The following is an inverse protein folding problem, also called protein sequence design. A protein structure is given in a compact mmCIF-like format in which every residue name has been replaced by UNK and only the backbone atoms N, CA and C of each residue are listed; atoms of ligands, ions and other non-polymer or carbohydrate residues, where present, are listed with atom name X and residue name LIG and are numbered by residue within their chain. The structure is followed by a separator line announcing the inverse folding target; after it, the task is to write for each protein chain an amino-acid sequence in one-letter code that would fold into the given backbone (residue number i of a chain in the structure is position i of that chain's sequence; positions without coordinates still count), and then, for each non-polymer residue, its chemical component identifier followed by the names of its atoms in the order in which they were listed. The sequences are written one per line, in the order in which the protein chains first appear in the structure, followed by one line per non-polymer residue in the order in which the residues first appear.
data_IF_310319305159
#
_entry.id   IF_310319305159
#
_cell.length_a   1.000
_cell.length_b   1.000
_cell.length_c   1.000
_cell.angle_alpha   90.00
_cell.angle_beta   90.00
_cell.angle_gamma   90.00
#
_symmetry.space_group_name_H-M   'P 1'
#
loop_
_entity.id
_entity.type
_entity.pdbx_description
1 polymer ?
#
# COMPACT_ATOMS: atom_id res chain seq x y z
N UNK A 1 -56.37 -18.23 -55.69
CA UNK A 1 -54.60 -18.77 -55.06
C UNK A 1 -54.59 -17.56 -54.56
N UNK A 2 -54.29 -17.70 -53.43
CA UNK A 2 -53.46 -18.47 -52.06
C UNK A 2 -51.90 -16.89 -52.19
N UNK A 3 -51.59 -16.23 -50.68
CA UNK A 3 -51.70 -16.47 -49.22
C UNK A 3 -51.10 -15.50 -48.72
N UNK A 4 -51.30 -14.77 -47.92
CA UNK A 4 -50.72 -13.79 -46.80
C UNK A 4 -49.09 -14.27 -46.79
N UNK A 5 -48.33 -13.11 -46.47
CA UNK A 5 -47.76 -12.73 -45.20
C UNK A 5 -47.08 -11.29 -44.83
N UNK A 6 -47.70 -11.08 -44.05
CA UNK A 6 -47.57 -9.71 -42.82
C UNK A 6 -46.26 -10.66 -42.29
N UNK A 7 -44.99 -9.12 -42.72
CA UNK A 7 -43.66 -9.46 -41.61
C UNK A 7 -43.99 -8.20 -41.00
N UNK A 8 -44.00 -8.86 -39.56
CA UNK A 8 -43.58 -7.84 -38.43
C UNK A 8 -42.22 -7.60 -38.39
N UNK A 9 -41.57 -6.74 -38.59
CA UNK A 9 -40.13 -6.61 -38.48
C UNK A 9 -40.04 -6.05 -36.94
N UNK A 10 -39.78 -6.98 -36.25
CA UNK A 10 -39.33 -6.27 -34.93
C UNK A 10 -39.09 -4.99 -34.70
N UNK A 11 -38.52 -4.11 -33.60
CA UNK A 11 -38.73 -3.32 -32.98
C UNK A 11 -37.09 -3.68 -32.95
N UNK A 12 -36.25 -3.06 -33.95
CA UNK A 12 -34.92 -2.94 -33.23
C UNK A 12 -34.50 -1.65 -32.34
N UNK A 13 -35.24 -1.73 -31.29
CA UNK A 13 -34.47 -0.49 -30.16
C UNK A 13 -33.04 -0.50 -30.19
N UNK A 14 -32.58 0.33 -30.97
CA UNK A 14 -31.16 1.07 -31.23
C UNK A 14 -30.69 1.55 -29.39
N UNK A 15 -30.55 0.58 -28.73
CA UNK A 15 -30.23 0.74 -26.98
C UNK A 15 -28.71 1.83 -27.46
N UNK A 16 -28.37 2.59 -27.14
CA UNK A 16 -26.58 2.57 -27.05
C UNK A 16 -26.07 1.90 -26.17
N UNK A 17 -25.28 0.79 -26.85
CA UNK A 17 -24.38 -0.11 -26.23
C UNK A 17 -23.92 0.83 -24.55
N UNK A 18 -24.67 0.64 -23.60
CA UNK A 18 -23.46 1.26 -22.58
C UNK A 18 -22.18 0.81 -22.67
N UNK A 19 -21.44 1.64 -22.76
CA UNK A 19 -19.86 1.75 -23.27
C UNK A 19 -19.99 1.20 -21.80
N UNK A 20 -19.18 0.01 -22.10
CA UNK A 20 -18.09 -1.00 -20.95
C UNK A 20 -16.80 -0.13 -21.02
N UNK A 21 -16.19 0.92 -21.11
CA UNK A 21 -15.58 1.62 -20.53
C UNK A 21 -15.22 2.09 -19.40
N UNK A 22 -16.02 1.79 -18.56
CA UNK A 22 -15.89 2.07 -17.24
C UNK A 22 -15.16 0.75 -15.95
N UNK A 23 -13.97 0.87 -16.89
CA UNK A 23 -13.01 -0.11 -15.70
C UNK A 23 -11.57 0.48 -16.96
N UNK A 24 -11.34 1.18 -17.60
CA UNK A 24 -9.97 1.88 -17.57
C UNK A 24 -9.27 1.50 -16.17
N UNK A 25 -9.13 0.59 -15.27
CA UNK A 25 -8.50 0.58 -14.46
C UNK A 25 -6.91 0.71 -14.79
N UNK A 26 -6.23 1.84 -14.20
CA UNK A 26 -4.68 2.33 -14.73
C UNK A 26 -4.36 1.28 -14.57
N UNK A 27 -3.17 0.31 -15.37
CA UNK A 27 -2.57 -0.44 -14.84
C UNK A 27 -1.47 0.08 -14.50
N UNK A 28 -0.97 0.18 -12.96
CA UNK A 28 -0.30 0.12 -11.86
C UNK A 28 -0.01 -1.33 -11.87
N UNK A 29 0.97 -1.52 -12.15
CA UNK A 29 1.53 -3.19 -11.54
C UNK A 29 1.41 -3.49 -9.87
N UNK A 30 0.32 -3.83 -8.87
CA UNK A 30 0.32 -3.58 -8.11
C UNK A 30 0.60 -5.03 -7.43
N UNK A 31 1.68 -5.23 -6.58
CA UNK A 31 1.50 -6.53 -5.69
C UNK A 31 1.14 -6.47 -4.31
N UNK A 32 0.41 -7.30 -3.60
CA UNK A 32 -0.86 -7.43 -3.04
C UNK A 32 -0.29 -8.63 -1.61
N UNK A 33 -0.35 -8.14 -0.76
CA UNK A 33 -0.41 -9.35 0.67
C UNK A 33 -1.18 -8.37 1.61
N UNK A 34 -1.34 -9.67 2.65
CA UNK A 34 -2.16 -9.60 3.63
C UNK A 34 -2.29 -7.77 4.03
N UNK A 35 -2.70 -7.01 3.64
CA UNK A 35 -2.80 -5.76 4.30
C UNK A 35 -1.51 -4.81 3.55
N UNK A 36 -1.18 -5.16 2.78
CA UNK A 36 -0.05 -4.48 2.06
C UNK A 36 0.19 -4.63 0.62
N UNK A 37 0.26 -3.26 -0.23
CA UNK A 37 -0.05 -3.28 -1.75
C UNK A 37 1.40 -2.17 -2.20
N UNK A 38 2.52 -3.35 -2.28
CA UNK A 38 3.53 -2.89 -3.62
C UNK A 38 3.05 -2.07 -4.97
N UNK A 39 3.44 -0.41 -4.64
CA UNK A 39 3.19 0.32 -6.13
C UNK A 39 4.94 0.70 -6.44
N UNK A 40 4.70 0.36 -7.71
CA UNK A 40 5.86 -0.07 -8.65
C UNK A 40 6.30 1.47 -8.95
N UNK A 41 5.62 2.61 -8.98
CA UNK A 41 5.85 4.14 -9.14
C UNK A 41 6.67 4.67 -8.11
N UNK A 42 7.89 5.22 -9.25
CA UNK A 42 8.82 6.00 -8.41
C UNK A 42 7.73 7.11 -8.17
N UNK A 43 8.12 7.80 -6.70
CA UNK A 43 7.32 8.94 -5.94
C UNK A 43 8.45 9.69 -5.26
N UNK A 44 8.62 10.71 -4.82
CA UNK A 44 9.41 11.34 -3.91
C UNK A 44 8.44 11.18 -2.57
N UNK A 45 8.70 10.69 -1.24
CA UNK A 45 8.12 10.44 0.12
C UNK A 45 6.85 11.14 -0.19
N UNK A 46 6.52 12.19 -0.33
CA UNK A 46 5.45 13.42 0.30
C UNK A 46 4.68 12.96 -0.78
N UNK A 47 4.70 12.05 -2.11
CA UNK A 47 3.61 12.08 -3.31
C UNK A 47 3.32 10.49 -3.07
N UNK A 48 4.71 9.61 -2.83
CA UNK A 48 4.25 8.26 -2.66
C UNK A 48 3.45 8.11 -1.25
N UNK A 49 3.28 9.14 -0.03
CA UNK A 49 2.11 9.25 1.08
C UNK A 49 0.97 9.50 0.50
N UNK A 50 0.65 10.56 -0.37
CA UNK A 50 -0.43 11.31 -0.39
C UNK A 50 -1.08 10.60 -1.57
N UNK A 51 -0.12 9.46 -2.62
CA UNK A 51 -0.83 8.28 -3.53
C UNK A 51 -1.34 7.36 -2.56
N UNK A 52 -0.84 7.13 -1.10
CA UNK A 52 -1.34 5.97 -0.42
C UNK A 52 -2.58 6.30 0.28
N UNK A 53 -2.96 7.53 0.57
CA UNK A 53 -4.11 8.07 0.95
C UNK A 53 -5.70 8.44 -0.09
N UNK A 54 -4.94 8.47 -1.26
CA UNK A 54 -6.01 8.63 -2.28
C UNK A 54 -6.59 8.39 -2.46
N UNK A 55 -5.86 7.00 -2.82
CA UNK A 55 -6.13 5.67 -3.53
C UNK A 55 -6.12 4.09 -2.44
N UNK A 56 -5.87 4.44 -1.43
CA UNK A 56 -5.37 3.45 -0.04
C UNK A 56 -5.94 4.41 1.20
N UNK A 57 -5.27 3.20 2.36
CA UNK A 57 -5.24 3.64 3.56
C UNK A 57 -4.18 4.58 3.77
N UNK A 58 -2.77 4.18 4.06
CA UNK A 58 -1.28 5.31 4.10
C UNK A 58 0.09 4.49 3.74
N UNK A 59 1.14 4.94 3.90
CA UNK A 59 2.42 4.24 3.95
C UNK A 59 2.10 3.37 5.51
N UNK A 60 3.05 2.05 5.36
CA UNK A 60 2.55 1.56 7.01
C UNK A 60 3.74 2.01 7.31
N UNK A 61 3.45 1.57 8.98
CA UNK A 61 3.82 2.28 10.14
C UNK A 61 4.22 0.41 10.66
N UNK A 62 5.34 0.17 10.84
CA UNK A 62 6.05 -1.23 10.95
C UNK A 62 6.26 -1.57 12.46
N UNK A 63 5.06 -2.55 13.10
CA UNK A 63 4.94 -2.18 14.82
C UNK A 63 5.58 -3.60 15.40
N UNK A 64 5.95 -4.36 14.65
CA UNK A 64 6.97 -5.52 14.85
C UNK A 64 7.56 -6.55 13.86
N UNK A 65 8.20 -7.54 13.90
CA UNK A 65 8.72 -7.94 13.05
C UNK A 65 7.89 -9.20 11.89
N UNK A 66 6.73 -9.81 12.47
CA UNK A 66 6.19 -10.40 11.80
C UNK A 66 5.73 -9.43 10.48
N UNK A 67 4.90 -7.91 10.75
CA UNK A 67 4.87 -6.77 10.02
C UNK A 67 5.96 -6.60 8.79
N UNK A 68 6.85 -6.05 9.47
CA UNK A 68 8.43 -6.43 8.01
C UNK A 68 8.43 -7.34 7.55
N UNK A 69 8.82 -8.94 8.05
CA UNK A 69 8.70 -9.90 7.24
C UNK A 69 7.59 -10.27 6.29
N UNK A 70 6.35 -9.87 6.39
CA UNK A 70 5.40 -9.55 5.31
C UNK A 70 5.27 -8.42 4.04
N UNK A 71 6.03 -7.56 4.52
CA UNK A 71 6.28 -6.31 3.57
C UNK A 71 7.54 -6.69 2.65
N UNK A 72 8.49 -7.74 3.82
CA UNK A 72 9.69 -7.64 2.78
C UNK A 72 9.60 -8.98 1.37
N UNK A 73 8.30 -9.70 1.68
CA UNK A 73 8.27 -10.83 0.89
C UNK A 73 7.60 -10.20 -0.67
N UNK A 74 7.39 -8.71 -0.64
CA UNK A 74 6.41 -8.31 -1.72
C UNK A 74 7.81 -7.14 -2.15
N UNK A 75 8.74 -7.03 -1.55
CA UNK A 75 9.58 -6.03 -1.85
C UNK A 75 10.29 -7.05 -3.33
N UNK A 76 10.27 -5.56 -4.05
CA UNK A 76 11.60 -5.34 -5.75
C UNK A 76 13.19 -5.71 -5.19
N UNK A 77 13.51 -6.60 -5.70
CA UNK A 77 15.21 -6.47 -5.83
C UNK A 77 15.43 -4.79 -6.52
N UNK A 78 17.03 -4.66 -5.59
CA UNK A 78 17.37 -3.37 -6.21
C UNK A 78 16.87 -2.28 -6.00
N UNK A 79 15.60 -2.50 -5.22
CA UNK A 79 15.44 -0.97 -5.23
C UNK A 79 14.98 -0.63 -3.67
N UNK A 80 15.29 0.53 -3.15
CA UNK A 80 14.44 1.11 -1.56
C UNK A 80 13.19 1.49 -1.82
N UNK A 81 12.32 0.96 -1.31
CA UNK A 81 11.08 1.41 -0.60
C UNK A 81 10.69 1.96 0.30
N UNK A 82 9.88 3.19 0.40
CA UNK A 82 9.29 3.91 1.02
C UNK A 82 8.46 3.46 1.86
N UNK A 83 8.26 3.49 2.87
CA UNK A 83 7.29 3.22 4.59
C UNK A 83 7.25 4.38 5.32
N UNK A 84 6.05 4.33 6.21
CA UNK A 84 5.70 5.29 6.31
C UNK A 84 7.20 5.78 7.71
N UNK A 85 7.42 7.15 7.62
CA UNK A 85 8.14 7.87 8.15
C UNK A 85 7.76 7.75 9.97
N UNK A 86 8.13 6.59 11.13
CA UNK A 86 8.08 6.93 12.48
C UNK A 86 9.19 7.77 13.04
N UNK A 87 9.23 8.69 12.42
CA UNK A 87 10.48 9.87 12.73
C UNK A 87 9.35 10.10 14.62
N UNK A 88 9.93 9.91 15.47
CA UNK A 88 9.72 10.48 16.91
C UNK A 88 10.07 12.02 16.78
N UNK A 89 9.13 12.48 16.66
CA UNK A 89 9.12 13.99 16.66
C UNK A 89 9.13 14.27 17.86
N UNK A 90 9.67 13.70 19.16
CA UNK A 90 10.59 14.72 19.91
C UNK A 90 11.78 14.33 21.51
N UNK A 91 12.72 15.17 21.21
CA UNK A 91 13.32 15.42 22.35
C UNK A 91 13.09 14.80 23.50
N UNK A 92 13.60 13.69 23.87
CA UNK A 92 14.20 13.35 25.40
C UNK A 92 12.88 13.02 25.95
N UNK A 93 12.43 11.48 25.77
CA UNK A 93 11.71 11.40 27.14
C UNK A 93 12.18 9.49 27.49
N UNK A 94 12.26 8.86 28.25
CA UNK A 94 12.91 7.96 28.94
C UNK A 94 12.15 6.71 28.48
N UNK A 95 10.96 7.18 27.76
CA UNK A 95 10.21 5.81 27.28
C UNK A 95 10.93 4.78 25.76
N UNK A 96 12.17 4.96 25.70
CA UNK A 96 12.43 4.05 24.52
C UNK A 96 12.59 2.89 24.02
N UNK A 97 11.90 2.06 25.24
CA UNK A 97 12.09 0.61 24.57
C UNK A 97 11.16 0.13 24.00
N UNK A 98 9.65 0.31 24.16
CA UNK A 98 8.75 -0.44 23.48
C UNK A 98 8.19 -0.62 21.41
N UNK A 99 8.95 0.49 20.72
CA UNK A 99 8.68 0.39 19.43
C UNK A 99 9.50 -0.36 19.17
N UNK A 100 9.22 -1.46 17.98
CA UNK A 100 10.32 -2.17 16.70
C UNK A 100 10.65 -1.23 15.74
N UNK A 101 11.95 -1.89 15.90
CA UNK A 101 13.13 -0.75 14.99
C UNK A 101 13.98 -2.35 13.94
N UNK A 102 13.99 -1.86 12.89
CA UNK A 102 14.40 -3.21 12.01
C UNK A 102 15.83 -1.92 11.02
N UNK A 103 16.23 -1.07 11.47
CA UNK A 103 17.46 -0.39 11.04
C UNK A 103 18.48 -1.45 10.50
N UNK A 104 19.25 -0.74 9.59
CA UNK A 104 20.19 -1.49 9.13
C UNK A 104 21.82 -0.59 9.83
N UNK A 105 22.62 -1.55 9.71
CA UNK A 105 24.01 -1.27 10.63
C UNK A 105 24.53 0.34 10.03
N UNK A 106 24.56 1.22 11.25
CA UNK A 106 24.80 2.36 11.17
C UNK A 106 23.54 3.71 11.04
N UNK A 107 22.10 3.44 10.94
CA UNK A 107 21.20 3.94 10.75
C UNK A 107 20.20 4.15 11.87
N UNK A 108 19.28 5.16 12.18
CA UNK A 108 19.45 5.99 11.29
C UNK A 108 21.22 7.08 11.50
N UNK A 109 21.44 7.74 10.45
CA UNK A 109 22.23 8.39 10.27
C UNK A 109 22.55 10.01 11.01
N UNK A 110 23.27 9.74 12.05
CA UNK A 110 23.17 11.61 12.66
C UNK A 110 23.44 12.36 11.70
N UNK A 111 23.68 12.64 10.83
CA UNK A 111 24.60 13.63 9.83
C UNK A 111 23.74 13.52 8.65
N UNK A 112 22.52 12.76 8.33
CA UNK A 112 21.60 13.66 7.31
C UNK A 112 21.00 15.32 7.22
N UNK A 113 21.87 16.14 6.78
CA UNK A 113 21.19 17.33 6.46
C UNK A 113 20.39 17.76 4.97
N UNK A 114 19.78 16.18 4.53
CA UNK A 114 18.87 16.31 3.50
C UNK A 114 18.41 15.41 3.23
N UNK A 115 17.77 14.29 4.53
CA UNK A 115 16.92 13.11 4.23
C UNK A 115 16.19 12.48 5.61
N UNK A 116 15.19 12.71 5.79
CA UNK A 116 14.86 12.08 7.20
C UNK A 116 13.67 10.93 6.77
N UNK A 117 13.28 10.62 5.66
CA UNK A 117 12.57 9.38 5.11
C UNK A 117 13.51 8.08 5.16
N UNK A 118 12.22 7.52 5.34
CA UNK A 118 12.95 5.76 5.49
C UNK A 118 12.00 5.47 4.32
N UNK A 119 13.26 3.95 3.99
CA UNK A 119 13.26 3.10 3.17
C UNK A 119 13.49 1.61 3.24
N UNK A 120 12.82 0.79 3.18
CA UNK A 120 13.29 -0.58 3.21
C UNK A 120 13.64 -1.09 1.78
N UNK A 121 14.66 -2.41 2.10
CA UNK A 121 15.65 -2.62 0.66
C UNK A 121 15.66 -4.41 1.13
N UNK A 122 14.80 -5.32 0.00
CA UNK A 122 15.14 -6.50 0.14
C UNK A 122 16.58 -7.25 -0.31
N UNK A 123 17.27 -6.57 -0.43
CA UNK A 123 18.77 -6.87 -0.97
C UNK A 123 19.61 -6.98 0.83
N UNK A 124 19.09 -5.79 1.45
CA UNK A 124 18.90 -5.73 3.01
C UNK A 124 18.47 -6.36 4.35
N UNK A 125 17.68 -7.41 3.99
CA UNK A 125 17.09 -8.71 4.34
C UNK A 125 15.76 -7.23 4.91
N UNK A 126 15.07 -6.52 4.57
CA UNK A 126 13.85 -5.95 5.10
C UNK A 126 14.28 -4.49 5.75
N UNK A 127 15.57 -4.53 6.20
CA UNK A 127 16.14 -3.59 6.81
C UNK A 127 16.03 -2.04 6.42
N UNK A 128 15.68 -0.89 7.16
CA UNK A 128 15.47 0.13 7.07
C UNK A 128 16.32 1.49 7.04
N UNK A 129 16.72 2.21 5.88
CA UNK A 129 17.94 3.12 6.35
C UNK A 129 16.88 4.92 5.51
N UNK A 130 17.61 5.93 6.51
CA UNK A 130 17.18 7.22 6.03
C UNK A 130 18.06 7.14 4.53
N UNK A 131 16.94 8.10 3.80
CA UNK A 131 17.31 8.67 2.39
C UNK A 131 16.59 9.96 2.49
N UNK A 132 17.23 10.73 1.36
CA UNK A 132 16.62 11.64 0.77
C UNK A 132 15.22 11.86 0.37
N UNK A 133 14.36 12.42 1.21
CA UNK A 133 12.85 12.63 0.83
C UNK A 133 12.22 12.72 -0.62
N UNK A 134 13.31 13.55 -1.27
CA UNK A 134 13.23 13.70 -2.89
C UNK A 134 13.44 12.55 -3.83
N UNK A 135 14.49 11.75 -3.13
CA UNK A 135 14.47 10.43 -4.04
C UNK A 135 13.22 9.70 -4.74
N UNK A 136 13.36 9.44 -6.17
CA UNK A 136 12.18 9.08 -6.77
C UNK A 136 12.07 7.17 -6.50
N UNK A 137 11.45 6.86 -5.45
CA UNK A 137 11.17 5.23 -5.52
C UNK A 137 10.18 4.74 -5.50
N UNK A 138 9.82 3.33 -5.80
CA UNK A 138 8.84 2.97 -5.52
C UNK A 138 8.29 2.51 -4.02
N UNK A 139 7.08 2.64 -4.02
CA UNK A 139 6.21 2.90 -2.30
C UNK A 139 5.35 1.50 -2.11
N UNK A 140 5.13 1.64 -0.44
CA UNK A 140 4.23 0.31 0.18
C UNK A 140 2.70 1.04 0.79
N UNK A 141 1.79 0.64 0.48
CA UNK A 141 0.74 1.50 1.26
C UNK A 141 0.19 0.47 1.92
N UNK A 142 -0.37 0.74 2.50
CA UNK A 142 -1.43 -0.34 3.67
C UNK A 142 -2.84 -0.37 3.17
N UNK A 143 -3.19 -1.73 2.84
CA UNK A 143 -4.54 -2.15 1.93
C UNK A 143 -5.98 -2.32 3.26
N UNK A 144 -6.31 -1.50 2.63
CA UNK A 144 -7.90 -1.21 3.22
C UNK A 144 -8.72 -2.53 4.35
N UNK A 145 -8.13 -3.89 4.21
CA UNK A 145 -8.51 -4.73 5.41
C UNK A 145 -7.18 -5.13 5.94
N UNK A 146 -6.91 -4.55 7.05
CA UNK A 146 -6.43 -5.02 8.12
C UNK A 146 -7.57 -6.62 8.81
N UNK A 147 -6.93 -7.29 8.89
CA UNK A 147 -7.44 -8.67 9.19
C UNK A 147 -8.01 -8.12 11.05
N UNK A 148 -9.10 -7.41 11.23
CA UNK A 148 -9.56 -7.84 12.47
C UNK A 148 -9.36 -8.71 13.14
N UNK A 149 -8.46 -8.39 14.02
CA UNK A 149 -8.26 -9.21 15.32
C UNK A 149 -9.96 -9.86 16.07
N UNK A 150 -10.79 -10.79 14.78
CA UNK A 150 -12.31 -11.03 15.26
C UNK A 150 -11.51 -11.41 16.87
N UNK A 151 -12.38 -10.41 17.41
CA UNK A 151 -13.05 -10.65 18.65
C UNK A 151 -14.32 -11.44 18.70
N UNK A 152 -13.37 -12.87 19.43
CA UNK A 152 -14.76 -14.34 18.93
C UNK A 152 -16.01 -13.42 20.03
N UNK A 153 -16.96 -13.47 19.07
CA UNK A 153 -17.88 -12.94 19.65
C UNK A 153 -18.71 -14.39 20.44
N UNK A 154 -17.94 -14.03 21.76
CA UNK A 154 -18.27 -15.15 22.93
C UNK A 154 -19.68 -14.77 23.83
N UNK A 155 -20.68 -14.20 22.55
CA UNK A 155 -22.32 -14.13 23.23
C UNK A 155 -22.17 -15.89 23.74
N UNK A 156 -21.93 -16.55 24.95
CA UNK A 156 -22.60 -16.97 25.99
C UNK A 156 -22.07 -16.66 27.20
N UNK A 157 -22.59 -15.70 27.81
CA UNK A 157 -22.90 -15.61 29.24
C UNK A 157 -24.60 -15.52 29.62
N UNK A 158 -25.35 -15.90 29.86
CA UNK A 158 -26.51 -16.42 30.62
C UNK A 158 -26.52 -17.48 30.76
N UNK A 159 -26.03 -17.79 32.48
CA UNK A 159 -26.95 -18.66 33.16
C UNK A 159 -26.02 -18.75 34.32
#
# INVERSE_FOLDING_TARGET
LLHRTALFAAQVLNLPVLSEHCMIVSLHLSIETSGYILVQSAKNWSDAQSYCRQHHTDLPTIHNSEQNNQITKILLSGYYIWICLFLDSWEWSDKWILFFRHWAAGQPSQSSGSGDCVGMSKTSSGRWSQYSCDLQQPFICNGGEFPQLTESNNSNKRI
#
